data_IF_014547607018
#
_entry.id   IF_014547607018
#
_cell.length_a   1.000
_cell.length_b   1.000
_cell.length_c   1.000
_cell.angle_alpha   90.00
_cell.angle_beta   90.00
_cell.angle_gamma   90.00
#
_symmetry.space_group_name_H-M   'P 1'
#
loop_
_entity.id
_entity.type
_entity.pdbx_description
1 polymer ?
#
# COMPACT_ATOMS: atom_id res chain seq x y z
N UNK A 1 -20.38 99.92 -40.48
CA UNK A 1 -21.28 98.90 -40.02
C UNK A 1 -21.07 97.03 -40.73
N UNK A 2 -19.90 96.79 -41.67
CA UNK A 2 -20.15 95.45 -41.99
C UNK A 2 -18.89 94.60 -40.99
N UNK A 3 -17.96 95.42 -40.46
CA UNK A 3 -16.76 94.91 -40.00
C UNK A 3 -17.53 94.12 -38.61
N UNK A 4 -18.65 94.86 -37.94
CA UNK A 4 -19.15 94.05 -37.12
C UNK A 4 -19.40 92.57 -36.60
N UNK A 5 -20.04 92.43 -37.89
CA UNK A 5 -21.47 91.17 -38.53
C UNK A 5 -20.08 90.33 -38.49
N UNK A 6 -19.58 90.62 -39.52
CA UNK A 6 -18.48 89.51 -39.86
C UNK A 6 -17.16 89.40 -38.31
N UNK A 7 -16.97 89.95 -37.67
CA UNK A 7 -16.57 89.63 -36.78
C UNK A 7 -17.32 88.55 -35.83
N UNK A 8 -18.94 89.16 -35.91
CA UNK A 8 -19.72 88.56 -35.07
C UNK A 8 -19.56 86.90 -35.45
N UNK A 9 -19.79 87.07 -36.63
CA UNK A 9 -20.08 85.38 -37.29
C UNK A 9 -19.28 84.53 -37.57
N UNK A 10 -17.51 85.06 -37.10
CA UNK A 10 -16.52 84.37 -37.27
C UNK A 10 -16.10 84.15 -35.65
N UNK A 11 -16.41 84.72 -34.69
CA UNK A 11 -16.64 84.60 -33.22
C UNK A 11 -17.31 83.15 -32.62
N UNK A 12 -18.73 83.41 -33.61
CA UNK A 12 -19.73 82.32 -33.84
C UNK A 12 -19.67 80.98 -34.01
N UNK A 13 -18.58 80.77 -34.92
CA UNK A 13 -18.22 79.68 -36.26
C UNK A 13 -17.07 79.50 -35.30
N UNK A 14 -16.03 80.40 -34.67
CA UNK A 14 -15.27 79.73 -34.20
C UNK A 14 -15.70 78.89 -32.54
N UNK A 15 -16.79 79.61 -32.27
CA UNK A 15 -17.41 78.87 -30.88
C UNK A 15 -18.14 77.35 -31.58
N UNK A 16 -18.67 77.75 -32.44
CA UNK A 16 -18.92 76.11 -33.14
C UNK A 16 -18.10 75.22 -33.28
N UNK A 17 -17.20 75.68 -33.92
CA UNK A 17 -15.70 74.58 -34.19
C UNK A 17 -14.91 74.46 -33.14
N UNK A 18 -14.49 75.16 -32.06
CA UNK A 18 -14.42 74.32 -30.53
C UNK A 18 -15.17 73.58 -29.96
N UNK A 19 -16.30 73.94 -30.15
CA UNK A 19 -17.94 72.97 -29.14
C UNK A 19 -17.61 72.11 -30.15
N UNK A 20 -17.91 71.57 -31.38
CA UNK A 20 -17.49 70.20 -32.33
C UNK A 20 -16.11 69.70 -32.01
N UNK A 21 -14.91 70.31 -31.87
CA UNK A 21 -13.94 69.10 -31.81
C UNK A 21 -13.79 69.16 -29.63
N UNK A 22 -14.35 69.79 -28.86
CA UNK A 22 -14.46 68.91 -27.68
C UNK A 22 -15.25 68.36 -27.50
N UNK A 23 -16.09 68.30 -28.08
CA UNK A 23 -17.05 67.25 -28.53
C UNK A 23 -16.90 65.40 -29.24
N UNK A 24 -15.66 66.04 -29.82
CA UNK A 24 -15.06 64.76 -30.83
C UNK A 24 -14.32 64.35 -29.67
N UNK A 25 -13.38 65.01 -28.93
CA UNK A 25 -12.33 64.67 -27.91
C UNK A 25 -13.04 64.04 -26.69
N UNK A 26 -14.21 64.62 -26.35
CA UNK A 26 -14.64 64.04 -25.48
C UNK A 26 -15.76 62.47 -25.89
N UNK A 27 -15.94 62.48 -26.74
CA UNK A 27 -16.48 60.99 -27.09
C UNK A 27 -15.70 59.96 -27.93
N UNK A 28 -14.03 60.44 -27.79
CA UNK A 28 -12.90 59.82 -28.08
C UNK A 28 -12.59 59.23 -27.03
N UNK A 29 -12.59 60.37 -25.90
CA UNK A 29 -12.22 59.54 -24.35
C UNK A 29 -12.61 58.78 -24.02
N UNK A 30 -14.46 58.69 -24.34
CA UNK A 30 -15.29 57.77 -23.25
C UNK A 30 -15.57 56.43 -24.03
N UNK A 31 -14.65 56.43 -25.69
CA UNK A 31 -14.93 55.19 -26.42
C UNK A 31 -12.99 54.70 -25.63
N UNK A 32 -12.01 55.29 -25.39
CA UNK A 32 -11.08 55.25 -25.38
C UNK A 32 -10.61 54.19 -23.80
N UNK A 33 -11.73 54.86 -23.02
CA UNK A 33 -11.95 54.56 -21.43
C UNK A 33 -12.87 53.47 -22.09
N UNK A 34 -14.11 53.40 -22.49
CA UNK A 34 -14.64 51.85 -22.44
C UNK A 34 -14.32 50.71 -22.90
N UNK A 35 -12.88 51.03 -23.91
CA UNK A 35 -12.59 49.60 -24.97
C UNK A 35 -11.42 49.66 -23.99
N UNK A 36 -10.65 50.10 -23.19
CA UNK A 36 -9.84 49.71 -21.83
C UNK A 36 -10.34 48.99 -20.92
N UNK A 37 -11.26 49.75 -20.09
CA UNK A 37 -12.20 49.06 -19.02
C UNK A 37 -12.73 47.45 -19.47
N UNK A 38 -13.41 47.26 -20.49
CA UNK A 38 -13.73 46.11 -21.29
C UNK A 38 -12.71 44.87 -21.45
N UNK A 39 -11.74 45.29 -21.94
CA UNK A 39 -10.66 44.71 -21.95
C UNK A 39 -9.80 44.54 -20.71
N UNK A 40 -9.88 45.24 -19.78
CA UNK A 40 -9.14 44.64 -18.25
C UNK A 40 -10.22 43.63 -18.09
N UNK A 41 -11.44 43.65 -18.23
CA UNK A 41 -12.80 42.82 -17.64
C UNK A 41 -12.94 41.54 -18.05
N UNK A 42 -12.39 41.42 -19.73
CA UNK A 42 -12.20 40.17 -20.42
C UNK A 42 -10.63 39.75 -19.97
N UNK A 43 -9.53 40.51 -20.16
CA UNK A 43 -8.41 39.98 -19.32
C UNK A 43 -9.08 39.05 -17.49
N UNK A 44 -9.54 39.36 -17.02
CA UNK A 44 -9.40 39.63 -15.28
C UNK A 44 -10.42 38.01 -15.71
N UNK A 45 -11.35 38.14 -16.45
CA UNK A 45 -12.34 36.89 -17.02
C UNK A 45 -12.00 35.39 -17.18
N UNK A 46 -10.92 35.60 -18.23
CA UNK A 46 -10.05 34.89 -18.97
C UNK A 46 -9.18 34.15 -18.00
N UNK A 47 -8.51 35.07 -16.96
CA UNK A 47 -7.68 34.67 -15.66
C UNK A 47 -8.18 33.90 -14.82
N UNK A 48 -9.23 34.24 -14.40
CA UNK A 48 -10.32 33.62 -12.95
C UNK A 48 -10.71 32.03 -13.67
N UNK A 49 -10.63 32.20 -15.59
CA UNK A 49 -11.29 30.84 -16.09
C UNK A 49 -10.18 30.08 -16.00
N UNK A 50 -8.90 30.65 -16.58
CA UNK A 50 -7.96 29.86 -16.43
C UNK A 50 -7.63 28.63 -15.02
N UNK A 51 -7.53 30.20 -14.17
CA UNK A 51 -7.25 29.58 -12.49
C UNK A 51 -7.96 28.33 -11.85
N UNK A 52 -9.47 28.68 -12.50
CA UNK A 52 -10.64 27.61 -11.74
C UNK A 52 -10.01 26.16 -12.89
N UNK A 53 -9.80 25.97 -14.26
CA UNK A 53 -9.60 24.98 -14.97
C UNK A 53 -8.25 24.37 -14.55
N UNK A 54 -7.14 24.95 -13.60
CA UNK A 54 -6.09 24.90 -13.59
C UNK A 54 -6.34 23.97 -12.19
N UNK A 55 -7.31 24.87 -10.65
CA UNK A 55 -7.75 24.11 -10.27
C UNK A 55 -8.79 23.17 -9.84
N UNK A 56 -9.15 23.12 -11.05
CA UNK A 56 -10.26 21.87 -11.29
C UNK A 56 -9.47 20.22 -11.92
N UNK A 57 -8.28 20.62 -12.51
CA UNK A 57 -7.12 19.65 -13.34
C UNK A 57 -6.73 18.84 -12.10
N UNK A 58 -6.16 20.03 -11.09
CA UNK A 58 -5.19 19.63 -10.05
C UNK A 58 -5.89 18.48 -8.94
N UNK A 59 -7.61 19.13 -8.97
CA UNK A 59 -8.48 18.44 -7.86
C UNK A 59 -8.82 16.53 -8.87
N UNK A 60 -8.58 16.81 -10.03
CA UNK A 60 -8.85 15.45 -10.46
C UNK A 60 -7.62 14.37 -10.55
N UNK A 61 -6.52 14.79 -10.92
CA UNK A 61 -5.21 14.61 -10.93
C UNK A 61 -5.38 13.61 -9.15
N UNK A 62 -5.86 14.82 -7.82
CA UNK A 62 -5.22 14.16 -6.35
C UNK A 62 -6.55 13.08 -6.27
N UNK A 63 -7.75 13.38 -6.99
CA UNK A 63 -9.04 12.34 -6.74
C UNK A 63 -8.15 10.82 -7.48
N UNK A 64 -7.86 11.10 -8.79
CA UNK A 64 -7.43 10.12 -9.74
C UNK A 64 -6.08 9.05 -8.93
N UNK A 65 -5.53 9.42 -8.19
CA UNK A 65 -4.17 9.14 -7.62
C UNK A 65 -4.66 8.67 -6.24
N UNK A 66 -5.58 9.28 -5.64
CA UNK A 66 -6.60 8.53 -4.47
C UNK A 66 -6.81 7.17 -4.57
N UNK A 67 -7.57 7.36 -5.96
CA UNK A 67 -8.62 6.22 -5.95
C UNK A 67 -7.73 4.97 -6.57
N UNK A 68 -6.43 5.13 -7.44
CA UNK A 68 -5.11 4.45 -7.86
C UNK A 68 -4.82 3.83 -6.62
N UNK A 69 -3.92 4.52 -5.38
CA UNK A 69 -3.64 4.45 -4.65
C UNK A 69 -4.78 2.91 -3.57
N UNK A 70 -6.03 3.42 -3.35
CA UNK A 70 -6.63 2.94 -2.72
C UNK A 70 -7.32 1.58 -3.27
N UNK A 71 -7.11 1.31 -4.35
CA UNK A 71 -7.13 -0.09 -5.75
C UNK A 71 -5.88 -0.64 -5.10
N UNK A 72 -4.57 -0.37 -5.25
CA UNK A 72 -3.66 -0.97 -4.94
C UNK A 72 -4.13 -1.36 -3.69
N UNK A 73 -4.05 -0.52 -2.40
CA UNK A 73 -4.42 -1.43 -0.94
C UNK A 73 -4.91 -2.03 -0.86
N UNK A 74 -5.99 -2.46 -1.68
CA UNK A 74 -6.92 -3.10 -1.50
C UNK A 74 -6.74 -4.49 -1.76
N UNK A 75 -6.34 -4.67 -3.13
CA UNK A 75 -5.46 -6.08 -3.62
C UNK A 75 -4.77 -6.24 -2.51
N UNK A 76 -3.46 -5.36 -2.69
CA UNK A 76 -2.34 -5.56 -0.96
C UNK A 76 -3.29 -6.84 0.11
N UNK A 77 -3.75 -5.79 0.45
CA UNK A 77 -4.75 -6.37 2.27
C UNK A 77 -5.55 -7.94 1.37
N UNK A 78 -5.65 -7.79 0.55
CA UNK A 78 -6.37 -9.13 -0.02
C UNK A 78 -5.73 -10.22 -0.10
N UNK A 79 -4.53 -10.07 -1.03
CA UNK A 79 -3.44 -11.11 -1.42
C UNK A 79 -3.04 -11.28 0.36
N UNK A 80 -2.46 -10.47 1.42
CA UNK A 80 -1.93 -10.54 2.14
C UNK A 80 -2.64 -11.77 3.32
N UNK A 81 -4.22 -11.14 3.30
CA UNK A 81 -4.91 -12.48 3.64
C UNK A 81 -5.16 -13.32 3.51
N UNK A 82 -4.76 -13.80 2.08
CA UNK A 82 -5.19 -15.31 1.33
C UNK A 82 -3.61 -16.00 1.82
N UNK A 83 -2.64 -14.91 1.95
CA UNK A 83 -1.26 -15.79 2.19
C UNK A 83 -1.56 -16.18 3.84
N UNK A 84 -1.86 -15.54 4.57
CA UNK A 84 -2.20 -15.51 5.86
C UNK A 84 -3.00 -16.98 6.52
N UNK A 85 -3.88 -17.25 5.43
CA UNK A 85 -5.12 -17.63 5.49
C UNK A 85 -4.73 -19.34 5.21
N UNK A 86 -3.47 -19.36 3.92
CA UNK A 86 -2.90 -20.25 3.48
C UNK A 86 -1.89 -20.91 4.59
N UNK A 87 -0.72 -20.08 5.17
CA UNK A 87 -0.06 -20.60 6.55
C UNK A 87 -0.66 -20.83 7.54
N UNK A 88 -2.02 -20.71 8.22
CA UNK A 88 -2.63 -21.15 8.97
C UNK A 88 -3.20 -22.44 8.74
N UNK A 89 -3.90 -22.40 7.43
CA UNK A 89 -4.25 -24.06 7.25
C UNK A 89 -3.47 -25.02 6.81
N UNK A 90 -2.19 -24.72 6.44
CA UNK A 90 -0.87 -25.41 6.59
C UNK A 90 -0.22 -25.71 7.71
N UNK A 91 -1.00 -25.01 9.35
CA UNK A 91 -0.22 -25.25 10.04
C UNK A 91 -1.30 -26.46 11.07
N UNK A 92 -2.69 -26.04 10.03
CA UNK A 92 -3.85 -26.71 11.16
C UNK A 92 -4.11 -28.22 10.72
N UNK A 93 -3.43 -28.35 8.93
CA UNK A 93 -3.01 -29.39 8.56
C UNK A 93 -2.43 -30.18 9.43
N UNK A 94 -0.71 -29.72 9.61
CA UNK A 94 0.26 -29.92 10.33
C UNK A 94 0.12 -30.48 11.99
N UNK A 95 -0.79 -29.95 12.75
CA UNK A 95 -1.26 -30.17 13.65
C UNK A 95 -2.41 -31.63 13.56
N UNK A 96 -2.65 -31.64 12.40
CA UNK A 96 -3.70 -32.69 12.45
C UNK A 96 -3.07 -33.75 11.57
N UNK A 97 -2.00 -33.91 11.63
CA UNK A 97 -1.49 -35.06 11.11
C UNK A 97 -1.59 -36.26 11.73
N UNK A 98 -1.91 -37.43 11.02
CA UNK A 98 -2.19 -38.80 11.78
C UNK A 98 -0.96 -39.15 12.65
N UNK A 99 -0.62 -39.98 13.23
CA UNK A 99 0.05 -40.30 14.36
C UNK A 99 0.99 -40.97 13.47
N UNK A 100 1.39 -41.57 12.19
CA UNK A 100 2.08 -42.24 11.36
C UNK A 100 2.72 -41.61 10.73
N UNK A 101 2.16 -40.94 10.29
CA UNK A 101 2.61 -39.27 9.56
C UNK A 101 3.40 -38.10 10.18
N UNK A 102 2.80 -37.88 11.50
CA UNK A 102 3.85 -37.17 12.25
C UNK A 102 4.81 -38.26 12.44
N UNK A 103 4.82 -39.86 13.25
CA UNK A 103 6.43 -40.02 13.26
C UNK A 103 6.92 -40.06 12.17
N UNK A 104 6.84 -40.72 10.77
CA UNK A 104 7.84 -40.47 9.65
C UNK A 104 8.13 -39.13 9.63
N UNK A 105 7.67 -38.40 9.53
CA UNK A 105 8.30 -36.15 9.93
C UNK A 105 9.28 -36.34 11.11
N UNK A 106 9.39 -37.33 12.14
CA UNK A 106 10.05 -36.93 13.35
C UNK A 106 11.16 -38.14 13.08
N UNK A 107 11.16 -38.90 12.11
CA UNK A 107 12.01 -39.76 11.70
C UNK A 107 13.30 -39.10 10.99
N UNK A 108 12.28 -38.33 9.67
CA UNK A 108 13.18 -37.86 9.03
C UNK A 108 14.20 -36.71 9.69
N UNK A 109 13.63 -36.06 10.55
CA UNK A 109 14.48 -35.01 11.28
C UNK A 109 15.65 -35.64 12.15
N UNK A 110 14.87 -36.16 12.89
CA UNK A 110 16.41 -36.68 13.74
C UNK A 110 17.30 -37.96 13.30
N UNK A 111 17.15 -38.34 12.05
CA UNK A 111 18.02 -38.80 11.20
C UNK A 111 19.10 -38.22 10.95
N UNK A 112 18.65 -36.33 10.72
CA UNK A 112 20.02 -35.36 10.38
C UNK A 112 21.23 -35.40 11.40
N UNK A 113 20.20 -35.80 12.69
CA UNK A 113 21.66 -35.30 13.93
C UNK A 113 22.07 -36.63 14.38
N UNK A 114 22.00 -37.57 13.44
CA UNK A 114 22.46 -39.41 13.85
C UNK A 114 24.02 -39.49 14.67
N UNK A 115 24.53 -38.86 14.34
CA UNK A 115 26.33 -38.39 14.94
C UNK A 115 26.37 -37.54 16.18
N UNK A 116 25.38 -37.33 16.51
CA UNK A 116 25.45 -36.36 17.91
C UNK A 116 24.59 -36.85 18.82
N UNK A 117 25.01 -36.46 20.24
CA UNK A 117 24.24 -36.61 21.32
C UNK A 117 23.42 -35.34 21.33
N UNK A 118 22.08 -35.57 21.42
CA UNK A 118 20.62 -34.32 20.92
C UNK A 118 20.03 -34.19 22.46
N UNK A 119 19.46 -33.54 22.61
CA UNK A 119 18.06 -33.71 23.76
C UNK A 119 17.24 -33.65 22.59
N UNK A 120 16.01 -34.47 22.81
CA UNK A 120 14.47 -34.02 22.05
C UNK A 120 13.90 -33.91 22.89
N UNK A 121 13.17 -32.90 22.51
CA UNK A 121 11.94 -32.44 23.62
C UNK A 121 10.59 -32.09 22.86
N UNK A 122 9.60 -33.23 22.75
CA UNK A 122 8.47 -33.11 22.45
C UNK A 122 7.36 -31.71 22.74
N UNK A 123 6.60 -31.46 21.69
CA UNK A 123 5.41 -30.49 22.39
C UNK A 123 4.37 -31.68 22.87
N UNK A 124 3.95 -30.64 23.76
CA UNK A 124 2.71 -31.71 24.12
C UNK A 124 1.54 -32.15 23.11
N UNK A 125 0.67 -31.35 22.83
CA UNK A 125 -0.08 -31.66 21.52
C UNK A 125 0.77 -32.98 20.47
N UNK A 126 2.14 -33.36 20.40
CA UNK A 126 2.93 -34.17 19.60
C UNK A 126 2.62 -35.63 20.13
N UNK A 127 2.97 -35.23 21.36
CA UNK A 127 3.34 -36.52 22.32
C UNK A 127 1.66 -37.23 23.12
N UNK A 128 0.61 -36.64 23.04
CA UNK A 128 -0.08 -37.30 23.09
C UNK A 128 -1.02 -38.50 22.04
N UNK A 129 -0.52 -37.60 20.56
CA UNK A 129 -1.03 -38.61 19.46
C UNK A 129 -0.02 -40.02 19.72
N UNK A 130 0.69 -40.04 19.96
CA UNK A 130 1.49 -41.19 20.50
C UNK A 130 1.15 -42.15 21.46
N UNK A 131 1.27 -43.81 20.93
CA UNK A 131 1.35 -44.62 22.07
C UNK A 131 2.67 -44.82 22.69
N UNK A 132 2.35 -45.59 23.51
CA UNK A 132 3.66 -46.20 24.47
C UNK A 132 4.42 -46.62 23.11
N UNK A 133 3.95 -47.85 22.74
CA UNK A 133 4.95 -48.77 21.35
C UNK A 133 5.65 -47.84 20.56
N UNK A 134 5.44 -47.27 19.89
CA UNK A 134 5.42 -45.89 19.55
C UNK A 134 6.20 -45.20 20.32
N UNK A 135 6.41 -44.91 21.13
CA UNK A 135 7.66 -44.38 21.63
C UNK A 135 8.76 -44.99 21.92
N UNK A 136 8.58 -46.17 22.30
CA UNK A 136 9.59 -47.08 22.67
C UNK A 136 10.21 -47.62 21.55
N UNK A 137 9.12 -47.85 20.19
CA UNK A 137 10.17 -48.26 19.00
C UNK A 137 11.17 -46.93 18.56
N UNK A 138 10.60 -45.55 18.57
CA UNK A 138 11.24 -44.59 18.71
C UNK A 138 12.62 -44.36 19.37
N UNK A 139 12.96 -44.38 20.68
CA UNK A 139 13.73 -44.53 21.49
C UNK A 139 14.53 -45.59 20.90
N UNK A 140 14.39 -47.08 20.80
CA UNK A 140 15.27 -48.04 20.26
C UNK A 140 15.57 -47.71 18.66
N UNK A 141 14.92 -46.63 18.09
CA UNK A 141 15.91 -46.47 16.84
C UNK A 141 16.86 -45.24 16.73
N UNK A 142 16.88 -44.94 18.19
CA UNK A 142 17.56 -43.55 18.62
C UNK A 142 18.11 -43.95 19.69
N UNK A 143 19.25 -44.91 20.17
CA UNK A 143 19.47 -44.97 21.27
C UNK A 143 20.56 -43.92 22.09
N UNK A 144 21.14 -43.33 21.15
CA UNK A 144 22.04 -42.14 21.53
C UNK A 144 21.69 -40.64 21.87
N UNK A 145 20.01 -40.89 21.85
CA UNK A 145 19.39 -39.59 21.73
C UNK A 145 18.62 -39.33 23.33
N UNK A 146 18.76 -38.36 23.88
CA UNK A 146 18.19 -37.99 25.51
C UNK A 146 16.70 -37.26 25.24
N UNK A 147 15.27 -38.22 25.27
CA UNK A 147 14.22 -37.97 25.16
C UNK A 147 13.93 -37.39 26.67
N UNK A 148 13.57 -36.09 26.69
CA UNK A 148 12.78 -35.43 27.69
C UNK A 148 11.55 -35.90 28.48
N UNK A 149 11.63 -35.78 29.24
CA UNK A 149 10.47 -36.24 29.53
C UNK A 149 9.35 -35.33 30.17
N UNK A 150 9.41 -33.82 30.07
CA UNK A 150 9.05 -32.41 30.47
C UNK A 150 8.48 -32.16 28.76
N UNK A 151 7.24 -32.23 28.53
CA UNK A 151 7.04 -31.86 27.25
C UNK A 151 6.63 -30.37 27.11
N UNK A 152 6.78 -29.83 25.53
CA UNK A 152 6.84 -28.17 25.61
C UNK A 152 5.11 -28.32 25.94
N UNK A 153 4.44 -27.32 26.66
CA UNK A 153 3.30 -27.13 27.05
C UNK A 153 2.32 -26.33 25.48
N UNK A 154 1.14 -26.96 25.50
CA UNK A 154 0.08 -26.50 24.56
C UNK A 154 1.31 -26.15 23.40
N UNK A 155 2.10 -27.03 22.70
CA UNK A 155 2.91 -26.95 21.34
C UNK A 155 2.66 -28.11 20.90
N UNK A 156 3.43 -27.91 19.18
CA UNK A 156 3.25 -29.17 18.56
C UNK A 156 4.12 -28.88 17.89
N UNK A 157 4.83 -30.33 17.53
CA UNK A 157 6.44 -30.67 16.78
C UNK A 157 7.24 -30.78 17.93
N UNK A 158 8.78 -30.73 17.80
CA UNK A 158 9.53 -31.20 18.80
C UNK A 158 11.07 -29.73 18.86
N UNK A 159 11.79 -30.10 20.00
CA UNK A 159 12.63 -29.26 19.84
C UNK A 159 14.42 -29.99 19.86
N UNK A 160 14.86 -29.59 19.16
CA UNK A 160 16.12 -30.29 19.33
C UNK A 160 17.33 -30.03 20.05
N UNK A 161 18.03 -29.93 20.75
CA UNK A 161 19.12 -29.40 21.47
C UNK A 161 20.31 -29.95 21.48
N UNK A 162 21.23 -29.31 21.13
CA UNK A 162 22.74 -29.52 20.91
C UNK A 162 23.52 -28.93 21.78
N UNK A 163 23.71 -29.11 23.22
CA UNK A 163 24.90 -28.36 23.82
C UNK A 163 23.98 -27.03 24.49
N UNK A 164 24.40 -25.84 23.87
CA UNK A 164 23.56 -24.90 23.83
C UNK A 164 22.97 -24.31 22.50
N UNK A 165 22.97 -25.03 21.65
CA UNK A 165 22.13 -24.77 20.40
C UNK A 165 20.61 -25.09 20.85
N UNK A 166 19.57 -24.82 19.97
CA UNK A 166 18.32 -25.24 19.93
C UNK A 166 17.85 -25.24 18.69
N UNK A 167 17.63 -26.21 18.45
CA UNK A 167 16.75 -26.02 17.02
C UNK A 167 15.50 -26.36 16.93
N UNK A 168 14.68 -25.55 16.32
CA UNK A 168 13.07 -25.54 16.22
C UNK A 168 12.06 -26.02 15.75
N UNK A 169 11.94 -26.80 15.54
CA UNK A 169 10.61 -27.97 15.05
C UNK A 169 9.44 -27.91 15.33
N UNK A 170 9.36 -26.80 16.41
CA UNK A 170 7.88 -26.24 16.57
C UNK A 170 6.89 -25.92 15.61
N UNK A 171 5.79 -26.60 15.51
CA UNK A 171 5.22 -26.32 13.93
C UNK A 171 5.18 -24.73 13.30
N UNK A 172 4.59 -24.24 15.02
CA UNK A 172 4.21 -22.75 14.45
C UNK A 172 5.47 -21.66 14.12
N UNK A 173 6.73 -22.27 14.84
CA UNK A 173 8.15 -21.86 14.42
C UNK A 173 8.51 -21.69 13.09
N UNK A 174 8.37 -23.04 12.54
CA UNK A 174 8.39 -23.56 11.18
C UNK A 174 7.74 -23.35 10.35
N UNK A 175 6.33 -23.06 10.31
CA UNK A 175 5.70 -22.46 9.76
C UNK A 175 5.96 -20.83 9.44
N UNK A 176 5.89 -20.37 10.84
CA UNK A 176 6.75 -18.61 10.79
C UNK A 176 7.83 -18.57 10.12
N UNK A 177 9.34 -19.25 10.11
CA UNK A 177 10.07 -19.12 9.39
C UNK A 177 10.03 -19.44 7.58
N UNK A 178 9.36 -20.38 7.62
CA UNK A 178 8.73 -20.51 5.88
C UNK A 178 8.03 -19.27 5.53
N UNK A 179 7.02 -18.95 6.11
CA UNK A 179 6.30 -17.70 5.80
C UNK A 179 7.10 -16.47 5.18
N UNK A 180 8.31 -16.21 6.56
CA UNK A 180 8.94 -15.07 6.31
C UNK A 180 10.03 -15.01 5.51
N UNK A 181 10.83 -16.37 5.07
CA UNK A 181 11.76 -16.86 3.96
C UNK A 181 10.58 -16.75 2.37
N UNK A 182 9.57 -17.66 2.44
CA UNK A 182 9.04 -17.89 1.05
C UNK A 182 8.34 -17.23 0.93
N UNK A 183 7.40 -16.13 1.69
CA UNK A 183 6.65 -15.93 1.27
C UNK A 183 6.14 -14.89 -0.02
N UNK A 184 7.57 -14.44 -0.67
CA UNK A 184 7.70 -13.67 -1.71
C UNK A 184 7.47 -14.09 -2.94
N UNK A 185 8.23 -15.84 -2.82
CA UNK A 185 7.82 -17.07 -4.15
C UNK A 185 6.53 -17.46 -4.18
N UNK A 186 6.07 -17.36 -3.03
CA UNK A 186 4.67 -18.22 -3.05
C UNK A 186 3.44 -16.92 -2.93
N UNK A 187 3.69 -16.15 -3.08
CA UNK A 187 2.97 -15.08 -3.50
C UNK A 187 3.24 -14.91 -5.25
N UNK A 188 4.43 -15.17 -6.05
CA UNK A 188 4.48 -14.76 -7.14
C UNK A 188 3.84 -15.91 -7.51
N UNK A 189 3.82 -17.12 -7.19
CA UNK A 189 3.34 -18.39 -7.76
C UNK A 189 1.73 -18.26 -7.82
N UNK A 190 0.89 -17.79 -7.10
CA UNK A 190 -0.36 -17.65 -6.73
C UNK A 190 -0.99 -16.39 -7.15
N UNK A 191 -0.51 -15.42 -7.50
CA UNK A 191 -0.86 -13.80 -7.99
C UNK A 191 -0.42 -13.39 -9.45
N UNK A 192 0.71 -14.28 -9.66
CA UNK A 192 1.20 -13.71 -10.98
C UNK A 192 1.52 -15.24 -12.25
N UNK A 193 0.08 -14.90 -12.54
CA UNK A 193 -0.19 -15.58 -13.83
C UNK A 193 -0.43 -14.33 -15.02
#
# INVERSE_FOLDING_TARGET
MSNLENLRESVIEQAHEKGRMKLLDSKKKIDDEFEMQKSLIIKKKEAEHERKLKELQQKYQIIFQQLKNKERQSTLVSKQKILKELFQSALLEMESWSADKEMEFIYRILERYSQQEVIVTFGERTLAKFNLEQLEKLKFSFPNYLFSEQPISNESGLLISIGKIDDNYLYKTLIGSISKEESSSIANQIFIN
#
